data_IF_389941643006
#
_entry.id   IF_389941643006
#
_cell.length_a   1.000
_cell.length_b   1.000
_cell.length_c   1.000
_cell.angle_alpha   90.00
_cell.angle_beta   90.00
_cell.angle_gamma   90.00
#
_symmetry.space_group_name_H-M   'P 1'
#
loop_
_entity.id
_entity.type
_entity.pdbx_description
1 polymer ?
#
# COMPACT_ATOMS: atom_id res chain seq x y z
N UNK A 1 4.84 -24.32 -5.80
CA UNK A 1 4.46 -23.00 -6.25
C UNK A 1 4.31 -21.94 -5.22
N UNK A 2 4.30 -20.47 -5.61
CA UNK A 2 4.16 -19.21 -4.60
C UNK A 2 2.52 -19.08 -4.76
N UNK A 3 2.05 -19.09 -3.93
CA UNK A 3 0.69 -18.50 -4.30
C UNK A 3 0.07 -17.44 -3.23
N UNK A 4 -0.02 -16.31 -3.76
CA UNK A 4 0.27 -15.34 -3.07
C UNK A 4 -1.53 -14.73 -2.89
N UNK A 5 -1.42 -14.42 -1.50
CA UNK A 5 -2.68 -13.54 -1.17
C UNK A 5 -2.52 -12.22 -0.94
N UNK A 6 -3.09 -11.34 -1.32
CA UNK A 6 -3.08 -9.98 -0.86
C UNK A 6 -4.63 -9.38 0.08
N UNK A 7 -4.55 -9.42 1.09
CA UNK A 7 -4.84 -8.12 1.16
C UNK A 7 -4.87 -7.17 2.09
N UNK A 8 -5.71 -5.89 1.35
CA UNK A 8 -5.59 -4.85 1.38
C UNK A 8 -6.24 -3.91 1.30
N UNK A 9 -6.45 -2.31 2.57
CA UNK A 9 -7.27 -2.21 2.41
C UNK A 9 -7.16 -0.74 1.23
N UNK A 10 -9.26 -0.84 0.76
CA UNK A 10 -9.70 -0.01 -0.21
C UNK A 10 -10.62 0.37 -0.29
N UNK A 11 -10.90 0.57 1.13
CA UNK A 11 -12.28 2.09 1.23
C UNK A 11 -11.93 3.61 0.95
N UNK A 12 -12.75 4.22 0.83
CA UNK A 12 -12.86 5.40 0.58
C UNK A 12 -11.84 6.11 1.71
N UNK A 13 -11.90 6.19 2.63
CA UNK A 13 -11.15 6.41 4.06
C UNK A 13 -9.90 6.39 3.88
N UNK A 14 -9.19 4.75 3.10
CA UNK A 14 -8.21 4.59 3.63
C UNK A 14 -7.08 4.84 2.54
N UNK A 15 -7.56 5.60 1.27
CA UNK A 15 -6.65 6.39 0.43
C UNK A 15 -6.35 5.06 -0.29
N UNK A 16 -5.64 5.59 -1.57
CA UNK A 16 -4.88 4.75 -2.95
C UNK A 16 -3.85 4.00 -2.40
N UNK A 17 -3.01 4.43 -1.47
CA UNK A 17 -1.50 4.55 -1.02
C UNK A 17 -1.20 2.96 -0.71
N UNK A 18 -2.07 1.83 -0.12
CA UNK A 18 -2.48 0.84 0.45
C UNK A 18 -2.30 0.34 -0.82
N UNK A 19 -3.44 0.15 -1.83
CA UNK A 19 -3.38 -0.79 -2.84
C UNK A 19 -2.27 -0.30 -4.02
N UNK A 20 -1.89 0.65 -4.21
CA UNK A 20 -1.05 1.13 -5.07
C UNK A 20 0.70 0.29 -4.73
N UNK A 21 0.81 0.74 -3.46
CA UNK A 21 2.18 -0.05 -2.79
C UNK A 21 2.19 -1.70 -3.39
N UNK A 22 0.98 -2.53 -2.85
CA UNK A 22 0.22 -3.72 -2.94
C UNK A 22 0.67 -4.36 -4.81
N UNK A 23 0.07 -3.49 -4.94
CA UNK A 23 -0.29 -3.65 -6.81
C UNK A 23 1.30 -3.34 -7.89
N UNK A 24 2.35 -2.59 -6.80
CA UNK A 24 3.59 -2.45 -7.32
C UNK A 24 4.51 -3.53 -7.36
N UNK A 25 4.06 -4.31 -6.05
CA UNK A 25 4.48 -5.78 -5.36
C UNK A 25 4.05 -6.75 -6.39
N UNK A 26 2.58 -7.00 -6.47
CA UNK A 26 1.91 -7.97 -7.68
C UNK A 26 2.82 -7.86 -8.88
N UNK A 27 3.20 -7.08 -9.80
CA UNK A 27 3.37 -6.85 -10.71
C UNK A 27 4.87 -7.51 -10.85
N UNK A 28 5.55 -7.90 -10.04
CA UNK A 28 6.50 -9.15 -9.54
C UNK A 28 6.38 -10.64 -9.66
N UNK A 29 5.06 -10.72 -10.08
CA UNK A 29 3.93 -12.45 -9.60
C UNK A 29 4.12 -12.50 -10.69
N UNK A 30 4.37 -13.64 -11.32
CA UNK A 30 3.68 -14.52 -12.55
C UNK A 30 2.86 -15.36 -12.68
N UNK A 31 2.59 -15.81 -10.99
CA UNK A 31 1.44 -17.06 -10.63
C UNK A 31 -0.05 -16.13 -10.37
N UNK A 32 -1.02 -16.85 -10.04
CA UNK A 32 -2.47 -16.17 -9.94
C UNK A 32 -2.30 -15.67 -8.48
N UNK A 33 -3.00 -14.50 -8.35
CA UNK A 33 -3.00 -13.83 -6.72
C UNK A 33 -4.24 -13.62 -6.42
N UNK A 34 -4.34 -14.05 -5.39
CA UNK A 34 -5.87 -13.81 -4.64
C UNK A 34 -6.17 -12.02 -4.18
N UNK A 35 -7.00 -11.60 -4.46
CA UNK A 35 -6.95 -10.07 -4.07
C UNK A 35 -8.13 -9.60 -2.95
N UNK A 36 -7.91 -10.09 -1.48
CA UNK A 36 -8.89 -9.18 -0.57
C UNK A 36 -9.07 -8.14 -0.14
N UNK A 37 -10.57 -7.07 -0.70
CA UNK A 37 -10.67 -6.21 -0.45
C UNK A 37 -11.89 -5.74 0.18
N UNK A 38 -11.90 -4.66 0.86
CA UNK A 38 -12.90 -4.06 1.41
C UNK A 38 -14.41 -3.80 0.68
N UNK A 39 -14.50 -3.24 -0.09
CA UNK A 39 -15.24 -2.77 -1.45
C UNK A 39 -15.24 -3.04 -2.56
N UNK A 40 -16.19 -2.94 -3.13
CA UNK A 40 -16.24 -3.39 -5.10
C UNK A 40 -15.62 -1.27 -5.01
N UNK A 41 -14.52 -1.49 -6.20
CA UNK A 41 -14.12 -0.73 -6.62
C UNK A 41 -13.79 -0.56 -7.93
N UNK A 42 -14.43 0.17 -8.63
CA UNK A 42 -14.09 -0.13 -10.34
C UNK A 42 -12.52 0.12 -10.78
N UNK A 43 -12.03 1.55 -9.64
CA UNK A 43 -10.60 1.74 -9.91
C UNK A 43 -9.96 0.37 -9.74
N UNK A 44 -9.44 0.07 -8.65
CA UNK A 44 -8.84 -1.14 -8.36
C UNK A 44 -9.23 -2.62 -9.42
N UNK A 45 -10.35 -2.71 -9.24
CA UNK A 45 -10.87 -4.20 -10.23
C UNK A 45 -10.23 -3.78 -11.58
N UNK A 46 -10.20 -2.89 -12.46
CA UNK A 46 -9.71 -2.80 -13.91
C UNK A 46 -8.36 -2.62 -13.37
N UNK A 47 -7.52 -2.68 -12.43
CA UNK A 47 -6.49 -2.91 -12.38
C UNK A 47 -5.56 -3.73 -12.47
N UNK A 48 -6.56 -4.80 -11.56
CA UNK A 48 -5.83 -6.11 -11.57
C UNK A 48 -6.44 -7.31 -12.67
N UNK A 49 -5.27 -7.83 -12.68
CA UNK A 49 -5.05 -8.62 -14.11
C UNK A 49 -6.34 -9.64 -13.92
N UNK A 50 -6.52 -9.88 -14.69
CA UNK A 50 -7.88 -10.91 -15.34
C UNK A 50 -7.33 -12.59 -14.94
N UNK A 51 -6.04 -12.66 -14.71
CA UNK A 51 -5.68 -14.42 -14.61
C UNK A 51 -5.86 -14.04 -12.53
N UNK A 52 -6.15 -12.95 -12.15
CA UNK A 52 -5.97 -12.89 -10.43
C UNK A 52 -7.43 -12.96 -10.50
N UNK A 53 -7.67 -13.37 -8.74
CA UNK A 53 -8.97 -13.38 -8.41
C UNK A 53 -9.46 -12.31 -7.29
N UNK A 54 -10.53 -11.86 -7.39
CA UNK A 54 -10.87 -11.04 -6.60
C UNK A 54 -11.85 -11.63 -5.68
N UNK A 55 -11.53 -11.05 -4.11
CA UNK A 55 -12.76 -11.89 -3.44
C UNK A 55 -12.88 -10.62 -2.24
N UNK A 56 -14.14 -10.38 -2.22
CA UNK A 56 -14.47 -9.24 -0.71
C UNK A 56 -14.85 -9.95 0.17
N UNK A 57 -14.56 -8.83 1.31
CA UNK A 57 -14.51 -9.16 2.73
C UNK A 57 -15.86 -8.74 3.09
N UNK A 58 -17.14 -9.01 3.75
CA UNK A 58 -18.46 -8.87 4.02
C UNK A 58 -18.27 -7.71 4.80
N UNK A 59 -17.36 -7.85 5.83
CA UNK A 59 -17.33 -6.91 7.02
C UNK A 59 -15.43 -6.56 7.00
N UNK A 60 -14.90 -5.55 7.27
CA UNK A 60 -13.24 -5.22 7.46
C UNK A 60 -12.48 -5.65 8.50
N UNK A 61 -13.36 -6.05 9.71
CA UNK A 61 -12.54 -6.67 10.69
C UNK A 61 -13.06 -8.17 10.63
N UNK A 62 -13.79 -8.59 10.03
CA UNK A 62 -13.94 -10.33 9.44
C UNK A 62 -13.13 -10.75 8.59
N UNK A 63 -12.42 -11.97 9.19
CA UNK A 63 -11.29 -12.85 8.04
C UNK A 63 -11.93 -14.12 7.75
N UNK A 64 -13.20 -14.36 7.49
CA UNK A 64 -13.36 -15.49 7.52
C UNK A 64 -13.77 -15.90 5.76
N UNK A 65 -14.40 -14.96 4.92
CA UNK A 65 -14.06 -15.25 3.68
C UNK A 65 -12.63 -15.30 2.95
N UNK A 66 -11.52 -14.78 3.79
CA UNK A 66 -10.01 -14.65 3.32
C UNK A 66 -9.23 -16.58 3.81
N UNK A 67 -9.76 -16.62 5.54
CA UNK A 67 -10.11 -18.43 6.07
C UNK A 67 -10.27 -19.12 5.10
N UNK A 68 -11.88 -18.91 4.17
CA UNK A 68 -12.00 -19.83 3.48
C UNK A 68 -11.35 -19.90 2.50
N UNK A 69 -10.70 -18.85 1.21
CA UNK A 69 -10.29 -19.47 0.17
C UNK A 69 -8.93 -19.39 0.55
N UNK A 70 -7.81 -19.02 1.61
CA UNK A 70 -6.54 -18.97 1.64
C UNK A 70 -6.26 -20.74 1.73
N UNK A 71 -7.79 -21.50 2.71
CA UNK A 71 -7.52 -22.91 2.50
C UNK A 71 -7.53 -23.67 1.18
N UNK A 72 -8.77 -22.91 0.59
CA UNK A 72 -9.93 -23.66 -0.82
C UNK A 72 -8.41 -23.80 -1.82
N UNK A 73 -8.24 -22.47 -1.96
CA UNK A 73 -6.82 -22.11 -2.70
C UNK A 73 -5.23 -22.52 -2.23
N UNK A 74 -5.12 -22.80 -1.19
CA UNK A 74 -3.74 -23.15 -1.07
C UNK A 74 -2.67 -22.36 -1.07
N UNK A 75 -3.66 -20.91 -0.58
CA UNK A 75 -2.42 -19.60 -0.39
C UNK A 75 -1.46 -20.52 0.60
N UNK A 76 -0.26 -19.57 0.28
CA UNK A 76 1.05 -20.13 1.05
C UNK A 76 1.82 -19.03 1.72
N UNK A 77 1.07 -18.01 1.02
CA UNK A 77 2.13 -16.90 1.63
C UNK A 77 0.92 -15.23 1.60
N UNK A 78 1.08 -14.71 2.71
CA UNK A 78 0.07 -13.37 2.36
C UNK A 78 0.69 -11.89 2.96
N UNK A 79 0.46 -11.09 2.06
CA UNK A 79 0.86 -9.90 2.03
C UNK A 79 -0.48 -9.28 2.35
N UNK A 80 0.09 -8.05 3.62
CA UNK A 80 -1.45 -7.30 4.27
C UNK A 80 -0.94 -6.10 4.58
N UNK A 81 -1.93 -5.29 4.10
CA UNK A 81 -1.68 -4.15 4.10
C UNK A 81 -3.26 -3.51 4.16
N UNK A 82 -3.05 -3.11 5.61
CA UNK A 82 -4.59 -2.59 6.22
C UNK A 82 -4.06 -2.04 7.49
N UNK A 83 -4.96 -0.65 7.60
CA UNK A 83 -4.74 0.07 9.51
C UNK A 83 -5.77 -0.70 9.90
N UNK A 84 -7.15 -1.23 9.54
CA UNK A 84 -7.87 -1.53 10.19
C UNK A 84 -8.56 -2.86 10.51
N UNK A 85 -7.37 -4.18 10.30
CA UNK A 85 -7.30 -4.87 10.60
C UNK A 85 -6.23 -5.38 11.76
N UNK A 86 -6.59 -6.23 12.53
CA UNK A 86 -6.27 -6.87 14.02
C UNK A 86 -4.91 -7.88 13.10
N UNK A 87 -3.58 -7.79 13.59
CA UNK A 87 -2.78 -7.86 12.46
C UNK A 87 -2.28 -9.38 13.55
N UNK A 88 -2.20 -9.43 14.80
CA UNK A 88 -2.29 -10.45 15.80
C UNK A 88 -3.48 -11.41 15.90
N UNK A 89 -4.74 -11.24 15.53
CA UNK A 89 -5.78 -11.60 15.39
C UNK A 89 -5.72 -12.93 13.68
N UNK A 90 -4.98 -12.08 12.71
CA UNK A 90 -4.89 -13.20 11.48
C UNK A 90 -3.39 -13.55 11.74
N UNK A 91 -2.29 -13.27 12.73
CA UNK A 91 -1.41 -13.86 12.74
C UNK A 91 -1.94 -15.55 13.57
N UNK A 92 -2.39 -15.00 14.28
CA UNK A 92 -3.18 -16.90 15.57
C UNK A 92 -3.95 -17.67 14.09
N UNK A 93 -4.88 -16.71 13.38
CA UNK A 93 -5.36 -17.61 12.60
C UNK A 93 -4.85 -18.60 11.33
N UNK A 94 -3.38 -17.54 10.94
CA UNK A 94 -2.79 -18.44 9.60
C UNK A 94 -1.61 -18.91 10.45
N UNK A 95 -1.16 -19.18 11.53
CA UNK A 95 -0.12 -20.00 12.46
C UNK A 95 0.91 -19.90 10.89
N UNK A 96 0.33 -21.18 10.20
CA UNK A 96 1.42 -21.88 9.40
C UNK A 96 1.57 -21.28 7.92
N UNK A 97 1.10 -20.17 8.04
CA UNK A 97 1.56 -19.21 6.67
C UNK A 97 1.80 -18.34 6.82
N UNK A 98 3.17 -17.79 6.22
CA UNK A 98 3.99 -16.58 6.50
C UNK A 98 3.12 -15.54 5.98
N UNK A 99 3.38 -14.50 6.98
CA UNK A 99 2.48 -13.12 6.68
C UNK A 99 3.84 -11.87 6.66
N UNK A 100 3.29 -11.33 5.25
CA UNK A 100 4.40 -10.08 5.41
C UNK A 100 3.61 -8.95 5.04
N UNK A 101 3.92 -8.08 5.97
CA UNK A 101 3.16 -6.76 6.06
C UNK A 101 3.62 -5.72 5.97
N UNK A 102 3.08 -4.86 5.53
CA UNK A 102 3.50 -3.32 5.07
C UNK A 102 2.81 -2.49 6.83
N UNK A 103 4.31 -1.97 7.07
CA UNK A 103 3.93 -0.66 8.45
C UNK A 103 4.64 0.78 7.89
N UNK A 104 4.22 1.47 8.65
CA UNK A 104 4.26 2.63 8.67
C UNK A 104 4.91 3.33 10.14
N UNK A 105 4.90 2.50 11.26
CA UNK A 105 5.52 2.20 12.84
C UNK A 105 6.10 1.31 13.04
N UNK A 106 6.97 1.64 14.17
CA UNK A 106 7.51 0.48 14.94
C UNK A 106 7.38 0.03 15.94
N UNK A 107 5.73 -0.51 15.95
CA UNK A 107 4.89 -1.29 17.00
C UNK A 107 5.67 -2.87 16.94
N UNK A 108 5.91 -3.11 17.32
CA UNK A 108 6.27 -4.73 17.74
C UNK A 108 4.68 -5.95 16.82
N UNK A 109 5.32 -6.54 15.89
CA UNK A 109 4.29 -7.74 15.02
C UNK A 109 4.92 -8.86 15.24
N UNK A 110 3.71 -9.81 15.49
CA UNK A 110 4.35 -11.32 15.89
C UNK A 110 3.93 -11.73 14.05
N UNK A 111 4.80 -11.59 13.16
CA UNK A 111 5.10 -11.44 11.71
C UNK A 111 6.36 -11.98 11.02
N UNK A 112 6.13 -12.68 10.40
CA UNK A 112 7.37 -13.24 9.20
C UNK A 112 8.54 -12.06 8.85
N UNK A 113 7.55 -11.39 8.22
CA UNK A 113 7.79 -10.15 7.88
C UNK A 113 7.29 -9.20 7.91
N UNK A 114 8.24 -7.90 7.85
CA UNK A 114 7.58 -6.58 8.02
C UNK A 114 8.69 -5.77 6.97
N UNK A 115 7.44 -4.99 5.86
CA UNK A 115 8.23 -3.79 5.04
C UNK A 115 7.78 -2.51 5.45
N UNK A 116 8.68 -1.31 5.64
CA UNK A 116 8.34 -0.53 6.21
C UNK A 116 9.37 0.65 5.44
N UNK A 117 8.60 1.35 4.48
CA UNK A 117 9.58 2.38 3.41
C UNK A 117 9.82 3.39 4.13
N UNK A 118 9.89 3.68 5.07
CA UNK A 118 10.43 5.01 6.30
C UNK A 118 11.27 4.68 6.83
N UNK A 119 12.46 5.63 7.43
CA UNK A 119 13.76 5.72 7.98
C UNK A 119 13.58 5.47 9.54
N UNK A 120 12.50 4.39 10.09
CA UNK A 120 12.27 4.25 11.25
C UNK A 120 13.00 2.76 11.28
N UNK A 121 13.85 2.60 12.56
CA UNK A 121 14.32 1.68 13.10
C UNK A 121 12.71 0.98 13.92
N UNK A 122 13.12 -0.30 12.67
CA UNK A 122 12.14 -1.64 13.61
C UNK A 122 12.66 -2.37 14.49
N UNK A 123 12.32 -2.66 15.30
CA UNK A 123 12.42 -2.98 16.90
C UNK A 123 13.48 -4.70 16.10
N UNK A 124 14.61 -4.77 16.77
CA UNK A 124 15.30 -6.06 16.63
C UNK A 124 14.58 -7.33 17.02
N UNK A 125 13.78 -7.95 16.48
CA UNK A 125 13.18 -9.27 16.51
C UNK A 125 13.93 -9.88 15.63
N UNK A 126 15.18 -11.06 16.01
CA UNK A 126 15.70 -11.93 15.36
C UNK A 126 14.98 -12.47 14.76
N UNK A 127 13.83 -13.03 14.86
CA UNK A 127 12.81 -13.97 13.94
C UNK A 127 11.91 -13.46 13.23
N UNK A 128 11.92 -11.68 12.84
CA UNK A 128 11.27 -11.62 12.19
C UNK A 128 12.42 -10.86 10.63
N UNK A 129 11.90 -10.70 9.38
CA UNK A 129 12.90 -10.42 8.48
C UNK A 129 12.02 -9.13 8.74
N UNK A 130 13.18 -8.20 8.55
CA UNK A 130 12.92 -6.52 8.65
C UNK A 130 13.38 -5.94 7.10
N UNK A 131 12.62 -5.54 6.46
CA UNK A 131 13.03 -4.21 5.13
C UNK A 131 12.50 -2.81 5.31
N UNK A 132 13.79 -2.15 6.09
CA UNK A 132 13.54 -0.68 6.68
C UNK A 132 14.06 0.22 5.79
N UNK A 133 13.50 1.53 5.34
CA UNK A 133 14.14 2.42 4.52
C UNK A 133 13.34 2.71 3.01
N UNK A 134 14.21 3.70 2.55
CA UNK A 134 13.65 4.11 1.48
C UNK A 134 13.40 3.38 -0.16
N UNK A 135 14.78 2.39 0.13
CA UNK A 135 15.11 1.50 -0.71
C UNK A 135 14.33 0.48 -0.92
N UNK A 136 13.39 0.14 -0.14
CA UNK A 136 11.89 -0.88 0.02
C UNK A 136 10.98 -0.49 -0.22
N UNK A 137 11.15 0.71 -0.55
CA UNK A 137 9.59 1.43 -1.15
C UNK A 137 8.91 0.67 -1.96
N UNK A 138 8.07 0.07 -2.54
CA UNK A 138 7.40 -0.59 -3.80
C UNK A 138 7.39 0.31 -4.53
N UNK A 139 7.58 0.79 -5.79
CA UNK A 139 7.66 2.10 -6.83
C UNK A 139 7.35 0.99 -8.03
N UNK A 140 6.43 1.77 -8.42
CA UNK A 140 6.21 1.06 -9.92
C UNK A 140 6.96 1.18 -11.13
N UNK A 141 7.41 0.21 -11.78
CA UNK A 141 8.37 0.36 -12.73
C UNK A 141 7.93 1.51 -13.44
N UNK A 142 7.45 1.87 -13.73
CA UNK A 142 7.04 3.03 -14.94
C UNK A 142 7.84 4.44 -14.37
N UNK A 143 8.33 4.14 -13.28
CA UNK A 143 8.62 5.73 -12.61
C UNK A 143 10.13 5.08 -12.73
N UNK A 144 11.03 4.01 -12.89
CA UNK A 144 12.33 3.92 -12.36
C UNK A 144 13.17 4.53 -13.81
N UNK A 145 12.54 4.55 -14.54
CA UNK A 145 13.52 5.18 -16.09
C UNK A 145 13.43 6.62 -16.72
N UNK A 146 12.58 7.37 -15.38
CA UNK A 146 12.32 8.74 -15.42
C UNK A 146 13.52 9.47 -15.52
N UNK A 147 14.12 10.36 -16.61
CA UNK A 147 15.16 10.96 -16.38
C UNK A 147 15.15 12.21 -15.64
N UNK A 148 16.42 12.50 -14.76
CA UNK A 148 15.87 13.60 -14.06
C UNK A 148 15.51 14.69 -14.51
N UNK A 149 14.75 15.97 -14.18
CA UNK A 149 13.89 16.60 -14.47
C UNK A 149 15.31 17.97 -14.89
N UNK A 150 15.46 18.19 -16.44
CA UNK A 150 16.16 19.44 -16.51
C UNK A 150 15.67 20.82 -15.69
N UNK A 151 17.18 21.14 -14.62
CA UNK A 151 17.18 22.54 -13.86
C UNK A 151 16.27 23.44 -14.90
N UNK A 152 14.91 23.74 -13.74
CA UNK A 152 14.35 24.99 -14.76
C UNK A 152 15.25 26.46 -13.81
N UNK A 153 15.01 27.26 -14.85
CA UNK A 153 15.27 28.53 -14.06
C UNK A 153 14.40 29.13 -13.05
N UNK A 154 13.17 28.23 -13.19
CA UNK A 154 12.20 28.84 -12.13
C UNK A 154 12.02 28.14 -11.27
N UNK A 155 11.45 28.10 -9.84
CA UNK A 155 10.91 27.38 -9.30
C UNK A 155 9.70 26.89 -9.30
N UNK A 156 9.19 25.55 -9.58
CA UNK A 156 8.47 24.76 -9.70
C UNK A 156 8.27 24.00 -8.39
N UNK A 157 6.71 24.74 -7.78
CA UNK A 157 6.35 23.63 -6.62
C UNK A 157 5.36 22.84 -6.76
N UNK A 158 5.67 21.84 -6.66
CA UNK A 158 4.31 20.66 -6.54
C UNK A 158 3.83 20.49 -5.37
N UNK A 159 2.13 20.39 -5.44
CA UNK A 159 1.36 20.43 -3.96
C UNK A 159 0.43 18.98 -3.95
N UNK A 160 0.81 18.19 -3.27
CA UNK A 160 -0.01 16.97 -3.64
C UNK A 160 -0.91 16.48 -1.89
N UNK A 161 -1.29 16.27 -1.90
CA UNK A 161 -2.08 15.68 -0.26
C UNK A 161 -2.72 14.05 -0.26
N UNK A 162 -2.09 13.38 -1.78
CA UNK A 162 -2.50 12.20 -2.43
C UNK A 162 -3.61 12.24 -2.56
N UNK A 163 -4.47 11.01 -2.45
CA UNK A 163 -5.63 10.50 -3.38
C UNK A 163 -6.78 11.66 -3.23
N UNK A 164 -6.66 11.74 -1.80
CA UNK A 164 -8.19 12.93 -1.02
C UNK A 164 -7.55 13.53 -0.25
N UNK A 165 -7.64 15.00 -0.42
CA UNK A 165 -7.56 15.95 0.62
C UNK A 165 -8.83 15.97 1.15
N UNK A 166 -8.45 15.37 2.73
CA UNK A 166 -9.90 15.45 3.37
C UNK A 166 -10.26 16.47 4.65
N UNK A 167 -8.72 17.34 4.44
CA UNK A 167 -8.67 18.41 5.14
C UNK A 167 -8.73 19.62 4.80
N UNK A 168 -8.64 19.85 3.45
CA UNK A 168 -8.41 20.87 2.40
C UNK A 168 -7.24 21.51 2.76
N UNK A 169 -6.02 20.78 2.96
CA UNK A 169 -4.74 21.36 3.32
C UNK A 169 -4.51 22.42 1.95
N UNK A 170 -4.17 21.62 1.30
CA UNK A 170 -4.17 22.46 -0.58
C UNK A 170 -4.41 23.47 -0.89
N UNK A 171 -5.83 23.89 -0.46
CA UNK A 171 -5.95 25.18 -0.94
C UNK A 171 -5.36 26.07 0.11
N UNK A 172 -5.41 25.45 1.20
CA UNK A 172 -4.72 26.62 2.71
C UNK A 172 -2.95 26.84 1.87
N UNK A 173 -2.87 25.91 1.68
CA UNK A 173 -1.23 26.62 1.14
C UNK A 173 -1.40 27.06 0.01
N UNK A 174 -2.43 27.31 -1.25
CA UNK A 174 -2.51 27.69 -2.32
C UNK A 174 -2.61 29.26 -1.73
N UNK A 175 -3.59 29.51 -0.97
CA UNK A 175 -4.00 30.72 -0.32
C UNK A 175 -2.91 31.42 0.38
N UNK A 176 -2.03 30.82 1.11
CA UNK A 176 -0.69 31.44 1.77
C UNK A 176 0.50 31.86 0.68
N UNK A 177 0.87 30.67 -0.08
CA UNK A 177 1.69 30.91 -1.56
C UNK A 177 1.01 32.41 -2.44
N UNK A 178 0.04 32.32 -2.31
CA UNK A 178 -0.43 33.82 -3.35
C UNK A 178 0.14 34.88 -2.56
N UNK A 179 0.29 35.07 -1.38
CA UNK A 179 0.65 36.08 -0.85
C UNK A 179 2.03 36.39 -0.67
N UNK A 180 3.03 35.30 -1.08
CA UNK A 180 4.28 35.51 -0.87
C UNK A 180 4.93 35.83 -2.16
N UNK A 181 4.71 35.41 -3.60
CA UNK A 181 4.94 35.64 -4.85
C UNK A 181 4.25 35.97 -5.81
N UNK A 182 4.74 36.69 -7.02
CA UNK A 182 4.14 37.03 -8.30
C UNK A 182 4.59 35.88 -9.26
N UNK A 183 6.04 35.02 -9.22
CA UNK A 183 6.55 34.77 -9.97
C UNK A 183 7.24 33.46 -9.81
N UNK A 184 5.88 32.80 -9.34
CA UNK A 184 5.73 31.41 -8.83
C UNK A 184 4.71 30.59 -9.87
N UNK A 185 5.34 29.60 -10.88
CA UNK A 185 4.79 29.10 -11.87
C UNK A 185 3.96 27.86 -10.64
N UNK A 186 2.20 27.65 -11.09
CA UNK A 186 1.90 26.97 -10.15
C UNK A 186 1.00 25.80 -10.52
N UNK A 187 1.39 24.14 -10.55
CA UNK A 187 0.54 23.15 -10.64
C UNK A 187 0.04 22.82 -9.82
N UNK A 188 -1.06 22.44 -9.80
CA UNK A 188 -2.26 21.55 -8.94
C UNK A 188 -2.56 20.27 -9.45
N UNK A 189 -2.07 19.40 -8.38
CA UNK A 189 -2.44 17.93 -8.89
C UNK A 189 -3.38 17.62 -7.52
N UNK A 190 -4.67 17.34 -8.10
CA UNK A 190 -5.62 16.44 -7.55
C UNK A 190 -6.10 15.18 -7.71
#
# INVERSE_FOLDING_TARGET
MIKLGIRVANSINSGRGHFERCFSVSNYFTSKIFWFLDEKNSFYENRIKDKDEIIYEEEVTEVSSMAKAVSENKINIILLDSYNIDINSISKLFKNIPLCVFRDTSKFLNVQMVICPHPISLDNNKNIVSLSGPKFAPISSKYINNQLCKKNKNINLLISMGAYDSLGITLNIIKSIKKLTKKVEKKIIT
#
